data_IF_673255676757
#
_entry.id   IF_673255676757
#
_cell.length_a   1.000
_cell.length_b   1.000
_cell.length_c   1.000
_cell.angle_alpha   90.00
_cell.angle_beta   90.00
_cell.angle_gamma   90.00
#
_symmetry.space_group_name_H-M   'P 1'
#
loop_
_entity.id
_entity.type
_entity.pdbx_description
1 polymer ?
#
# COMPACT_ATOMS: atom_id res chain seq x y z
N UNK A 1 6.63 -7.38 15.72
CA UNK A 1 6.43 -6.52 16.37
C UNK A 1 6.54 -4.94 15.95
N UNK A 2 5.49 -4.28 15.53
CA UNK A 2 5.30 -3.06 14.84
C UNK A 2 5.26 -1.61 15.46
N UNK A 3 5.38 -1.84 16.75
CA UNK A 3 5.21 -0.89 18.09
C UNK A 3 6.48 -0.26 17.91
N UNK A 4 6.33 0.81 17.67
CA UNK A 4 7.44 2.16 17.81
C UNK A 4 7.58 2.73 19.23
N UNK A 5 8.31 3.44 19.92
CA UNK A 5 8.32 4.41 20.92
C UNK A 5 9.01 5.96 20.27
N UNK A 6 7.88 7.09 20.69
CA UNK A 6 8.08 8.21 20.00
C UNK A 6 8.15 8.65 21.11
N UNK A 7 9.54 9.71 20.47
CA UNK A 7 10.73 10.34 21.49
C UNK A 7 10.59 11.97 20.67
N UNK A 8 10.17 12.87 21.91
CA UNK A 8 10.41 14.16 21.75
C UNK A 8 11.52 14.48 21.74
N UNK A 9 12.01 15.41 20.46
CA UNK A 9 13.89 15.82 20.27
C UNK A 9 13.51 16.81 19.99
N UNK A 10 14.05 18.16 20.05
CA UNK A 10 14.30 19.14 18.96
C UNK A 10 15.96 19.18 18.09
N UNK A 11 16.50 18.08 18.66
CA UNK A 11 17.65 18.20 17.46
C UNK A 11 17.40 17.29 16.55
N UNK A 12 16.82 15.81 16.65
CA UNK A 12 16.11 14.46 15.78
C UNK A 12 14.85 14.56 15.08
N UNK A 13 15.19 14.76 13.57
CA UNK A 13 13.91 14.55 13.12
C UNK A 13 13.89 13.25 11.75
N UNK A 14 13.61 12.02 12.92
CA UNK A 14 13.79 10.68 11.74
C UNK A 14 12.87 9.35 12.47
N UNK A 15 13.23 8.44 11.90
CA UNK A 15 12.93 7.30 12.08
C UNK A 15 13.52 6.68 11.96
N UNK A 16 13.56 5.73 13.56
CA UNK A 16 14.85 4.47 13.28
C UNK A 16 14.40 3.54 13.57
N UNK A 17 14.42 2.83 12.83
CA UNK A 17 13.51 1.24 12.78
C UNK A 17 14.14 0.28 13.06
N UNK A 18 15.60 0.45 13.77
CA UNK A 18 16.41 -0.87 14.15
C UNK A 18 15.95 -0.61 15.26
N UNK A 19 15.53 0.77 16.40
CA UNK A 19 15.58 0.04 17.55
C UNK A 19 13.89 0.55 17.49
N UNK A 20 13.11 1.35 16.99
CA UNK A 20 11.50 0.88 16.69
C UNK A 20 11.41 2.30 17.22
N UNK A 21 12.22 3.38 17.45
CA UNK A 21 11.80 4.80 17.52
C UNK A 21 11.68 5.43 16.48
N UNK A 22 10.85 6.32 16.80
CA UNK A 22 10.21 8.18 16.25
C UNK A 22 10.81 9.27 16.83
N UNK A 23 11.87 9.93 16.43
CA UNK A 23 12.10 11.45 17.09
C UNK A 23 11.90 12.34 16.02
N UNK A 24 11.28 13.15 17.18
CA UNK A 24 10.23 14.19 16.82
C UNK A 24 10.26 15.50 17.83
N UNK A 25 10.04 16.85 17.13
CA UNK A 25 9.86 17.69 17.97
C UNK A 25 8.33 17.89 18.99
N UNK A 26 7.57 17.10 17.81
CA UNK A 26 5.79 17.38 18.32
C UNK A 26 5.16 15.73 17.85
N UNK A 27 3.99 15.78 18.35
CA UNK A 27 2.90 14.64 17.48
C UNK A 27 2.65 15.00 15.81
N UNK A 28 2.67 16.52 15.84
CA UNK A 28 2.35 16.87 14.31
C UNK A 28 3.53 16.50 13.48
N UNK A 29 4.50 16.62 13.92
CA UNK A 29 5.67 16.56 13.57
C UNK A 29 5.86 14.83 12.77
N UNK A 30 5.60 14.20 13.96
CA UNK A 30 5.40 12.25 13.97
C UNK A 30 4.60 12.03 12.54
N UNK A 31 2.95 12.27 12.77
CA UNK A 31 2.46 12.57 11.53
C UNK A 31 2.86 12.68 9.81
N UNK A 32 3.90 14.06 10.17
CA UNK A 32 4.47 14.31 8.72
C UNK A 32 5.42 12.83 8.19
N UNK A 33 6.47 12.65 9.17
CA UNK A 33 7.19 11.24 8.99
C UNK A 33 6.19 10.17 8.67
N UNK A 34 5.57 9.97 9.50
CA UNK A 34 4.85 8.54 8.68
C UNK A 34 4.04 9.04 7.45
N UNK A 35 3.59 9.22 7.26
CA UNK A 35 3.19 10.45 6.31
C UNK A 35 3.86 10.01 5.25
N UNK A 36 5.21 10.73 4.91
CA UNK A 36 6.02 10.41 3.55
C UNK A 36 6.73 9.32 3.84
N UNK A 37 6.79 8.46 4.97
CA UNK A 37 7.20 7.28 4.98
C UNK A 37 6.63 5.87 4.12
N UNK A 38 5.00 6.36 4.23
CA UNK A 38 3.54 5.85 3.76
C UNK A 38 4.03 5.87 2.39
N UNK A 39 4.39 7.40 2.18
CA UNK A 39 4.24 7.68 0.54
C UNK A 39 5.48 6.65 -0.20
N UNK A 40 6.42 6.65 0.53
CA UNK A 40 7.92 6.30 0.11
C UNK A 40 7.60 4.36 -0.25
N UNK A 41 7.10 3.98 0.44
CA UNK A 41 6.70 2.07 0.95
C UNK A 41 5.51 2.34 -0.17
N UNK A 42 4.26 3.01 -0.20
CA UNK A 42 3.58 2.61 -0.96
C UNK A 42 4.22 2.79 -2.58
N UNK A 43 4.66 3.57 -2.92
CA UNK A 43 5.25 3.77 -3.99
C UNK A 43 6.30 2.96 -4.77
N UNK A 44 7.29 2.50 -3.81
CA UNK A 44 8.17 1.66 -3.94
C UNK A 44 7.72 -0.08 -4.23
N UNK A 45 6.48 -0.46 -3.43
CA UNK A 45 5.96 -1.67 -3.47
C UNK A 45 4.77 -1.73 -4.93
N UNK A 46 4.28 -0.15 -5.42
CA UNK A 46 3.65 -0.35 -6.88
C UNK A 46 4.51 -0.51 -7.90
N UNK A 47 5.48 0.34 -7.77
CA UNK A 47 6.60 -0.18 -9.02
C UNK A 47 7.02 -1.69 -8.86
N UNK A 48 7.79 -1.85 -7.57
CA UNK A 48 8.05 -3.33 -8.19
C UNK A 48 7.02 -4.74 -8.50
N UNK A 49 5.31 -4.14 -7.88
CA UNK A 49 4.17 -5.49 -8.52
C UNK A 49 3.85 -4.63 -9.63
N UNK A 50 3.99 -3.67 -10.11
CA UNK A 50 3.90 -2.88 -11.54
C UNK A 50 4.84 -4.25 -12.66
N UNK A 51 6.15 -4.18 -11.98
CA UNK A 51 7.27 -4.90 -12.82
C UNK A 51 7.25 -6.49 -13.00
N UNK A 52 6.60 -6.71 -11.92
CA UNK A 52 6.21 -8.08 -12.31
C UNK A 52 5.32 -8.27 -12.98
N UNK A 53 4.03 -7.71 -13.85
CA UNK A 53 3.05 -8.27 -14.51
C UNK A 53 3.56 -8.45 -15.51
N UNK A 54 3.13 -9.46 -16.60
CA UNK A 54 3.69 -10.06 -17.74
C UNK A 54 2.88 -9.12 -19.03
N UNK A 55 1.12 -8.97 -18.57
CA UNK A 55 0.48 -8.06 -19.56
C UNK A 55 1.21 -6.34 -19.19
N UNK A 56 1.24 -6.06 -20.79
CA UNK A 56 1.32 -4.50 -20.81
C UNK A 56 0.36 -3.49 -20.33
N UNK A 57 0.17 -2.83 -19.20
CA UNK A 57 -0.36 -2.10 -18.59
C UNK A 57 0.44 -0.70 -18.38
N UNK A 58 -0.66 0.08 -18.11
CA UNK A 58 -0.18 1.63 -17.53
C UNK A 58 0.50 1.29 -16.71
N UNK A 59 1.56 2.47 -16.20
CA UNK A 59 1.59 3.06 -15.44
C UNK A 59 0.87 3.99 -14.26
N UNK A 60 0.13 3.51 -13.17
CA UNK A 60 -0.64 4.53 -12.46
C UNK A 60 -0.12 5.68 -11.82
N UNK A 61 -0.87 6.61 -11.95
CA UNK A 61 -0.50 7.82 -11.05
C UNK A 61 -1.28 7.06 -9.11
N UNK A 62 -0.46 7.37 -8.33
CA UNK A 62 -0.71 7.10 -6.79
C UNK A 62 -1.52 8.08 -6.03
N UNK A 63 -2.78 7.54 -5.58
CA UNK A 63 -3.26 8.43 -4.81
C UNK A 63 -3.21 7.50 -3.05
N UNK A 64 -2.83 8.03 -2.29
CA UNK A 64 -2.87 7.68 -0.95
C UNK A 64 -3.95 8.33 -0.20
N UNK A 65 -4.90 7.55 0.54
CA UNK A 65 -5.93 8.49 1.85
C UNK A 65 -6.22 7.32 2.40
N UNK A 66 -6.97 7.91 3.73
CA UNK A 66 -7.65 6.76 4.61
C UNK A 66 -9.00 6.69 3.99
N UNK A 67 -9.53 5.47 3.87
CA UNK A 67 -10.84 5.48 3.34
C UNK A 67 -11.64 4.44 4.57
N UNK A 68 -12.78 4.47 4.28
CA UNK A 68 -13.62 3.93 5.59
C UNK A 68 -14.34 2.29 5.26
N UNK A 69 -14.55 1.89 3.76
CA UNK A 69 -15.23 0.79 3.20
C UNK A 69 -14.33 0.35 2.03
N UNK A 70 -13.01 0.56 1.38
CA UNK A 70 -12.19 0.24 0.67
C UNK A 70 -10.97 0.13 0.82
N UNK A 71 -10.24 -0.76 0.33
CA UNK A 71 -8.89 -1.27 0.89
C UNK A 71 -7.91 0.07 -0.21
N UNK A 72 -8.36 -0.26 -1.95
CA UNK A 72 -7.95 0.52 -3.24
C UNK A 72 -9.08 0.82 -3.70
N UNK A 73 -8.74 1.29 -4.56
CA UNK A 73 -9.70 1.76 -6.24
C UNK A 73 -8.84 2.00 -7.33
N UNK A 74 -8.80 1.32 -8.83
CA UNK A 74 -8.56 1.74 -9.82
C UNK A 74 -9.51 2.40 -10.80
N UNK A 75 -9.31 3.85 -11.31
CA UNK A 75 -9.89 4.19 -11.74
C UNK A 75 -8.88 4.59 -13.38
N UNK A 76 -9.47 3.22 -14.25
CA UNK A 76 -9.11 2.94 -15.64
C UNK A 76 -8.87 4.13 -16.64
N UNK A 77 -9.65 4.87 -16.65
CA UNK A 77 -9.91 5.97 -17.54
C UNK A 77 -8.69 7.07 -17.04
N UNK A 78 -8.69 7.42 -15.40
CA UNK A 78 -7.57 7.93 -15.44
C UNK A 78 -6.29 7.35 -15.12
N UNK A 79 -5.91 6.15 -15.37
CA UNK A 79 -4.87 5.49 -14.95
C UNK A 79 -4.41 6.25 -13.62
N UNK A 80 -5.30 6.08 -12.69
CA UNK A 80 -4.60 6.34 -11.27
C UNK A 80 -5.29 4.87 -10.32
N UNK A 81 -4.40 4.55 -9.14
CA UNK A 81 -4.71 3.80 -8.47
C UNK A 81 -4.75 4.17 -7.16
N UNK A 82 -5.90 4.31 -6.69
CA UNK A 82 -6.06 4.79 -4.95
C UNK A 82 -5.63 3.53 -3.63
N UNK A 83 -4.51 3.92 -2.90
CA UNK A 83 -4.19 2.99 -1.89
C UNK A 83 -5.08 3.78 -0.47
N UNK A 84 -5.18 2.81 0.29
CA UNK A 84 -6.00 2.97 1.53
C UNK A 84 -4.85 3.48 2.54
N UNK A 85 -4.54 4.36 3.30
CA UNK A 85 -2.97 4.75 4.08
C UNK A 85 -3.38 3.34 5.39
N UNK A 86 -4.21 3.05 5.84
CA UNK A 86 -4.56 2.53 6.90
C UNK A 86 -3.70 0.67 6.49
N UNK A 87 -3.22 0.53 5.05
CA UNK A 87 -2.47 -0.77 4.92
C UNK A 87 -1.08 -0.43 5.69
N UNK A 88 -0.60 0.37 6.08
CA UNK A 88 0.63 0.31 6.22
C UNK A 88 0.47 -0.05 8.04
N UNK A 89 -0.21 -0.19 8.34
CA UNK A 89 -0.61 -1.01 9.54
C UNK A 89 -0.57 -2.46 8.97
N UNK A 90 -0.68 -2.94 8.26
CA UNK A 90 -1.06 -4.75 7.84
C UNK A 90 0.58 -5.29 7.48
N UNK A 91 0.80 -6.03 7.49
CA UNK A 91 1.75 -6.64 6.93
C UNK A 91 2.06 -6.78 5.31
N UNK A 92 3.03 -6.55 4.71
CA UNK A 92 3.54 -6.26 3.69
C UNK A 92 2.63 -6.76 2.61
N UNK A 93 2.77 -8.35 2.46
CA UNK A 93 2.09 -9.00 1.18
C UNK A 93 0.70 -8.17 1.60
N UNK A 94 0.00 -7.99 2.29
CA UNK A 94 -1.33 -7.31 2.66
C UNK A 94 -1.26 -6.19 1.45
N UNK A 95 -0.26 -5.15 1.81
CA UNK A 95 -0.24 -4.11 0.57
C UNK A 95 -0.53 -4.29 -0.92
N UNK A 96 0.81 -5.22 -0.95
CA UNK A 96 1.42 -6.02 -2.23
C UNK A 96 0.25 -6.69 -3.10
N UNK A 97 -0.93 -7.40 -2.24
CA UNK A 97 -1.65 -7.46 -2.58
C UNK A 97 -3.25 -6.72 -3.12
N UNK A 98 -3.25 -5.44 -1.98
CA UNK A 98 -3.84 -4.78 -2.97
C UNK A 98 -3.74 -4.23 -4.11
N UNK A 99 -1.94 -3.82 -4.17
CA UNK A 99 -1.77 -3.38 -5.45
C UNK A 99 -1.87 -4.30 -6.28
N UNK A 100 -1.41 -5.52 -6.37
CA UNK A 100 -2.00 -6.65 -7.60
C UNK A 100 -3.77 -6.36 -7.87
N UNK A 101 -4.19 -6.14 -7.25
CA UNK A 101 -5.68 -6.52 -7.09
C UNK A 101 -6.03 -5.48 -8.22
N UNK A 102 -5.61 -3.97 -7.76
CA UNK A 102 -5.96 -2.57 -8.44
C UNK A 102 -5.31 -2.71 -10.24
N UNK A 103 -3.88 -3.03 -10.13
CA UNK A 103 -3.55 -3.35 -11.71
C UNK A 103 -4.11 -4.24 -11.94
N UNK A 104 -4.50 -5.24 -11.77
CA UNK A 104 -5.33 -6.30 -12.14
C UNK A 104 -6.34 -5.92 -13.31
N UNK A 105 -7.20 -4.80 -12.65
CA UNK A 105 -8.18 -4.40 -13.51
C UNK A 105 -7.75 -3.43 -14.75
N UNK A 106 -6.36 -2.96 -14.94
CA UNK A 106 -6.65 -2.67 -16.38
C UNK A 106 -6.01 -3.77 -17.48
N UNK A 107 -6.22 -5.22 -16.29
CA UNK A 107 -6.50 -6.39 -17.52
C UNK A 107 -7.98 -7.01 -17.57
N UNK A 108 -8.66 -6.81 -16.15
CA UNK A 108 -9.96 -7.11 -16.56
C UNK A 108 -10.98 -5.89 -15.45
N UNK A 109 -11.78 -5.61 -15.93
CA UNK A 109 -12.23 -4.51 -15.18
C UNK A 109 -13.26 -4.84 -14.39
N UNK A 110 -14.01 -6.40 -14.28
CA UNK A 110 -15.02 -6.44 -13.52
C UNK A 110 -13.90 -8.13 -12.63
N UNK A 111 -14.73 -8.31 -11.33
CA UNK A 111 -14.35 -9.21 -10.26
C UNK A 111 -14.81 -10.41 -11.22
N UNK A 112 -14.65 -10.78 -12.70
CA UNK A 112 -14.82 -12.19 -12.70
C UNK A 112 -13.83 -13.45 -12.66
N UNK A 113 -13.94 -14.46 -12.79
CA UNK A 113 -13.18 -15.84 -12.35
C UNK A 113 -11.83 -15.07 -13.54
N UNK A 114 -11.78 -14.88 -14.63
CA UNK A 114 -10.15 -14.29 -15.24
C UNK A 114 -9.70 -12.91 -14.49
N UNK A 115 -10.24 -12.23 -13.89
CA UNK A 115 -9.87 -11.78 -12.94
C UNK A 115 -9.00 -12.02 -11.76
N UNK A 116 -9.53 -12.79 -11.21
CA UNK A 116 -9.10 -13.43 -9.74
C UNK A 116 -8.00 -14.49 -9.99
N UNK A 117 -8.16 -15.21 -11.58
CA UNK A 117 -6.79 -15.60 -11.67
C UNK A 117 -5.82 -14.75 -12.58
N UNK A 118 -5.46 -14.08 -12.97
CA UNK A 118 -4.32 -12.47 -12.70
C UNK A 118 -4.52 -12.59 -11.36
N UNK A 119 -5.21 -12.18 -10.70
CA UNK A 119 -4.30 -11.54 -9.41
C UNK A 119 -3.89 -12.98 -8.63
N UNK A 120 -4.20 -14.30 -8.90
CA UNK A 120 -3.80 -15.09 -8.26
C UNK A 120 -1.94 -15.58 -8.98
N UNK A 121 -1.73 -14.65 -10.32
CA UNK A 121 -0.30 -14.71 -10.46
C UNK A 121 0.38 -14.49 -9.85
N UNK A 122 0.08 -13.10 -9.14
CA UNK A 122 1.05 -12.27 -8.26
C UNK A 122 1.27 -12.76 -6.94
N UNK A 123 -0.17 -12.76 -6.56
CA UNK A 123 -0.90 -12.88 -5.16
C UNK A 123 -1.07 -14.40 -4.66
N UNK A 124 -0.37 -15.52 -4.54
CA UNK A 124 -1.10 -16.84 -5.16
C UNK A 124 -1.78 -16.72 -3.27
N UNK A 125 -1.89 -16.33 -2.61
CA UNK A 125 -2.54 -16.25 -1.08
C UNK A 125 -3.56 -15.02 -0.68
N UNK A 126 -4.15 -15.09 -2.13
CA UNK A 126 -4.96 -13.47 -2.53
C UNK A 126 -6.18 -14.34 -1.03
N UNK A 127 -6.76 -15.42 -1.64
CA UNK A 127 -7.90 -15.68 -0.48
C UNK A 127 -7.48 -15.58 1.16
N UNK A 128 -6.36 -15.89 1.84
CA UNK A 128 -5.97 -15.62 3.01
C UNK A 128 -6.02 -13.92 3.48
N UNK A 129 -4.95 -13.59 2.52
CA UNK A 129 -5.10 -12.14 3.04
C UNK A 129 -6.55 -11.04 2.41
N UNK A 130 -7.30 -11.90 1.97
CA UNK A 130 -8.78 -11.28 1.94
C UNK A 130 -9.23 -11.47 3.59
N UNK A 131 -9.30 -12.58 3.74
CA UNK A 131 -9.90 -12.59 4.86
C UNK A 131 -8.98 -11.96 6.07
N UNK A 132 -7.91 -11.77 5.90
CA UNK A 132 -7.39 -10.89 6.76
C UNK A 132 -7.82 -8.88 6.93
N UNK A 133 -7.91 -8.35 5.70
CA UNK A 133 -8.43 -7.46 4.72
C UNK A 133 -9.64 -7.51 5.54
N UNK A 134 -10.49 -8.74 5.73
CA UNK A 134 -12.16 -8.48 5.65
C UNK A 134 -12.96 -7.96 4.43
N UNK A 135 -11.95 -8.35 3.38
CA UNK A 135 -12.41 -7.72 1.99
C UNK A 135 -13.14 -8.83 1.57
#
# INVERSE_FOLDING_TARGET
DNEFSIIISNSLNEIDYKNHKVYAKDLKQVDKLIKKETEKIFLSRLEYNYNLFQEKIPFPSLTIRKMSTRWGVCNRKLKRVTLNSLLIRYPLEALDYVIIHELSHFVHFDHSKAFWTEVSKYSPRYKEIRKLLKD
#
